data_IF_972315017171
#
_entry.id   IF_972315017171
#
_cell.length_a   1.000
_cell.length_b   1.000
_cell.length_c   1.000
_cell.angle_alpha   90.00
_cell.angle_beta   90.00
_cell.angle_gamma   90.00
#
_symmetry.space_group_name_H-M   'P 1'
#
loop_
_entity.id
_entity.type
_entity.pdbx_description
1 polymer ?
#
# COMPACT_ATOMS: atom_id res chain seq x y z
N UNK A 1 -19.66 -9.69 -12.03
CA UNK A 1 -18.75 -10.89 -11.20
C UNK A 1 -17.68 -10.76 -11.49
N UNK A 2 -16.58 -10.44 -10.64
CA UNK A 2 -14.96 -10.24 -11.16
C UNK A 2 -14.28 -11.98 -11.58
N UNK A 3 -14.54 -13.04 -11.10
CA UNK A 3 -14.15 -14.18 -11.13
C UNK A 3 -14.13 -14.32 -12.94
N UNK A 4 -14.63 -14.15 -13.03
CA UNK A 4 -14.42 -14.97 -14.73
C UNK A 4 -13.50 -14.39 -15.38
N UNK A 5 -13.17 -13.41 -15.15
CA UNK A 5 -12.44 -11.98 -16.05
C UNK A 5 -11.06 -11.64 -15.06
N UNK A 6 -10.75 -13.11 -13.96
CA UNK A 6 -9.56 -12.60 -13.21
C UNK A 6 -9.47 -10.80 -12.86
N UNK A 7 -10.13 -10.54 -12.37
CA UNK A 7 -10.55 -9.05 -11.92
C UNK A 7 -9.97 -9.10 -10.37
N UNK A 8 -9.87 -7.78 -9.60
CA UNK A 8 -9.56 -7.41 -8.61
C UNK A 8 -10.47 -6.72 -8.10
N UNK A 9 -10.13 -6.38 -6.37
CA UNK A 9 -10.88 -5.19 -5.96
C UNK A 9 -9.63 -4.19 -5.43
N UNK A 10 -9.86 -2.70 -6.11
CA UNK A 10 -8.78 -1.71 -5.18
C UNK A 10 -9.87 -1.22 -4.20
N UNK A 11 -9.13 -1.09 -2.40
CA UNK A 11 -9.96 -0.24 -1.82
C UNK A 11 -9.11 1.01 -1.20
N UNK A 12 -9.47 1.89 -1.29
CA UNK A 12 -9.32 3.08 -0.40
C UNK A 12 -9.94 3.32 1.22
N UNK A 13 -9.53 3.32 1.89
CA UNK A 13 -10.66 3.75 2.89
C UNK A 13 -10.08 5.38 3.41
N UNK A 14 -10.92 5.96 4.61
CA UNK A 14 -10.66 7.59 5.15
C UNK A 14 -9.51 7.11 5.92
N UNK A 15 -10.02 6.55 7.16
CA UNK A 15 -8.74 5.85 8.55
C UNK A 15 -8.36 4.45 8.08
N UNK A 16 -7.28 3.97 9.26
CA UNK A 16 -6.59 3.23 8.84
C UNK A 16 -7.33 2.27 9.64
N UNK A 17 -8.18 2.51 10.87
CA UNK A 17 -8.81 1.77 11.74
C UNK A 17 -10.32 1.20 10.90
N UNK A 18 -10.78 1.07 9.62
CA UNK A 18 -11.76 1.13 9.45
C UNK A 18 -11.35 -0.27 8.60
N UNK A 19 -10.13 -1.22 8.68
CA UNK A 19 -9.65 -1.95 8.37
C UNK A 19 -9.98 -3.49 9.55
N UNK A 20 -10.45 -2.80 10.55
CA UNK A 20 -10.65 -3.04 11.61
C UNK A 20 -12.13 -4.16 11.20
N UNK A 21 -13.49 -2.90 10.71
CA UNK A 21 -14.87 -3.28 10.45
C UNK A 21 -14.60 -3.99 9.18
N UNK A 22 -13.56 -4.22 8.51
CA UNK A 22 -13.49 -4.74 6.75
C UNK A 22 -12.92 -6.27 6.76
N UNK A 23 -12.31 -6.40 7.80
CA UNK A 23 -11.38 -7.61 7.87
C UNK A 23 -12.04 -8.84 7.89
N UNK A 24 -13.41 -9.24 8.63
CA UNK A 24 -13.86 -10.32 8.88
C UNK A 24 -14.52 -10.33 7.12
N UNK A 25 -15.03 -9.57 6.40
CA UNK A 25 -15.68 -9.52 5.61
C UNK A 25 -14.65 -9.82 4.22
N UNK A 26 -13.72 -8.69 4.48
CA UNK A 26 -12.29 -9.61 2.96
C UNK A 26 -11.56 -10.47 3.53
N UNK A 27 -11.53 -10.91 4.01
CA UNK A 27 -10.99 -12.75 4.75
C UNK A 27 -11.68 -13.36 3.58
N UNK A 28 -12.96 -13.41 3.42
CA UNK A 28 -13.78 -14.03 2.80
C UNK A 28 -13.80 -13.71 1.00
N UNK A 29 -13.33 -12.10 0.99
CA UNK A 29 -13.59 -12.25 -0.53
C UNK A 29 -12.88 -13.13 -1.38
N UNK A 30 -13.75 -13.32 -2.81
CA UNK A 30 -14.12 -14.27 -3.78
C UNK A 30 -12.66 -13.86 -4.76
N UNK A 31 -12.16 -12.43 -4.45
CA UNK A 31 -11.51 -12.11 -5.94
C UNK A 31 -10.42 -11.32 -4.98
N UNK A 32 -8.91 -11.14 -4.93
CA UNK A 32 -7.42 -10.57 -4.69
C UNK A 32 -8.15 -9.46 -4.55
N UNK A 33 -7.94 -8.29 -3.55
CA UNK A 33 -7.70 -7.05 -2.86
C UNK A 33 -6.74 -6.64 -3.10
N UNK A 34 -6.74 -4.97 -3.37
CA UNK A 34 -5.55 -4.05 -3.21
C UNK A 34 -5.78 -3.17 -2.55
N UNK A 35 -4.86 -2.97 -1.51
CA UNK A 35 -5.08 -1.72 0.19
C UNK A 35 -4.54 -0.77 -0.71
N UNK A 36 -5.40 -0.05 -0.88
CA UNK A 36 -4.65 1.44 -1.73
C UNK A 36 -3.84 2.61 -0.48
N UNK A 37 -2.96 3.51 -0.58
CA UNK A 37 -2.55 4.56 -0.19
C UNK A 37 -1.85 3.92 0.81
N UNK A 38 -1.23 3.15 1.12
CA UNK A 38 -0.02 2.34 2.55
C UNK A 38 -1.38 1.94 3.42
N UNK A 39 -2.59 1.76 2.81
CA UNK A 39 -3.93 1.05 4.09
C UNK A 39 -4.03 2.55 4.58
N UNK A 40 -3.78 3.70 4.44
CA UNK A 40 -3.95 4.89 5.48
C UNK A 40 -3.06 4.33 7.08
N UNK A 41 -2.09 3.81 6.58
CA UNK A 41 -1.36 3.87 8.09
C UNK A 41 0.11 4.69 7.94
N UNK A 42 -0.55 5.54 9.29
CA UNK A 42 0.50 6.43 9.87
C UNK A 42 1.59 6.15 10.02
N UNK A 43 2.42 6.78 10.36
CA UNK A 43 3.96 6.78 10.97
C UNK A 43 4.07 6.17 12.31
N UNK A 44 5.59 6.69 13.32
CA UNK A 44 5.70 5.72 14.26
C UNK A 44 4.09 5.71 15.26
N UNK A 45 2.85 5.74 14.94
CA UNK A 45 2.01 5.66 15.82
C UNK A 45 1.36 4.52 15.36
N UNK A 46 1.49 4.18 13.88
CA UNK A 46 1.09 3.13 13.05
C UNK A 46 1.27 1.80 13.49
N UNK A 47 2.47 1.70 14.09
CA UNK A 47 3.07 0.25 14.59
C UNK A 47 2.28 -0.80 14.59
N UNK A 48 1.98 -0.20 16.33
CA UNK A 48 0.54 -1.26 17.13
C UNK A 48 -0.92 -0.62 16.62
N UNK A 49 -1.13 0.06 15.40
CA UNK A 49 -2.39 0.60 15.55
C UNK A 49 -3.44 -0.87 14.76
N UNK A 50 -4.24 -0.72 15.16
CA UNK A 50 -5.12 -1.82 15.11
C UNK A 50 -5.64 -2.57 13.58
N UNK A 51 -5.66 -1.23 12.47
CA UNK A 51 -5.99 -1.07 11.60
C UNK A 51 -4.86 -1.71 11.01
N UNK A 52 -3.36 -1.22 11.19
CA UNK A 52 -2.03 -2.07 10.51
C UNK A 52 -2.20 -3.53 10.72
N UNK A 53 -2.89 -4.07 12.12
CA UNK A 53 -2.68 -5.06 12.39
C UNK A 53 -3.85 -6.31 11.57
N UNK A 54 -4.62 -5.68 11.33
CA UNK A 54 -5.78 -6.26 10.40
C UNK A 54 -4.91 -6.20 9.01
N UNK A 55 -4.31 -5.44 8.36
CA UNK A 55 -3.79 -5.44 7.66
C UNK A 55 -2.82 -6.50 6.94
N UNK A 56 -2.24 -6.65 8.10
CA UNK A 56 -0.98 -7.85 8.32
C UNK A 56 -1.43 -9.06 8.30
N UNK A 57 -2.72 -9.12 9.16
CA UNK A 57 -3.50 -10.77 9.46
C UNK A 57 -4.09 -10.76 7.88
N UNK A 58 -4.72 -10.21 7.27
CA UNK A 58 -4.90 -10.33 5.66
C UNK A 58 -4.22 -10.41 4.73
N UNK A 59 -3.02 -9.85 4.85
CA UNK A 59 -1.93 -10.29 4.03
C UNK A 59 -0.96 -11.68 4.29
N UNK A 60 -1.37 -12.20 5.21
CA UNK A 60 -0.87 -13.32 6.11
C UNK A 60 -1.91 -14.32 5.33
N UNK A 61 -2.95 -13.87 5.94
CA UNK A 61 -4.08 -15.04 5.49
C UNK A 61 -4.82 -15.68 4.15
N UNK A 62 -4.25 -14.12 3.19
CA UNK A 62 -4.80 -14.19 2.05
C UNK A 62 -3.23 -14.09 1.18
N UNK A 63 -3.04 -15.59 0.16
CA UNK A 63 -1.85 -14.98 -0.50
C UNK A 63 -1.97 -13.84 -1.87
N UNK A 64 -3.17 -13.79 -2.18
CA UNK A 64 -3.52 -12.81 -3.56
C UNK A 64 -3.54 -11.62 -2.92
N UNK A 65 -3.55 -11.00 -2.24
CA UNK A 65 -4.03 -9.68 -1.69
C UNK A 65 -2.75 -8.71 -1.47
N UNK A 66 -2.73 -7.38 -2.36
CA UNK A 66 -1.43 -6.72 -2.14
C UNK A 66 -1.35 -5.41 -1.44
N UNK A 67 -0.60 -4.70 -0.96
CA UNK A 67 -0.41 -3.24 -1.02
C UNK A 67 -0.27 -2.18 -1.29
N UNK A 68 -0.67 -1.05 -1.97
CA UNK A 68 -0.45 -0.22 -3.03
C UNK A 68 0.66 1.08 -1.81
N UNK A 69 2.45 0.80 -2.17
CA UNK A 69 2.90 2.14 -1.78
C UNK A 69 2.44 3.34 -3.04
N UNK A 70 1.27 4.08 -2.68
CA UNK A 70 1.05 5.03 -3.22
C UNK A 70 0.52 6.35 -2.31
N UNK A 71 0.29 7.54 -2.62
CA UNK A 71 -0.65 8.51 -1.85
C UNK A 71 0.23 8.70 -0.60
N UNK A 72 1.20 8.35 0.21
CA UNK A 72 1.74 8.89 1.01
C UNK A 72 2.30 9.85 1.78
N UNK A 73 2.37 10.69 0.68
CA UNK A 73 2.43 12.48 1.33
C UNK A 73 0.74 13.03 1.85
N UNK A 74 -0.29 11.94 1.51
CA UNK A 74 -1.86 12.09 2.27
C UNK A 74 -1.51 11.90 3.36
N UNK A 75 -0.96 10.82 3.99
CA UNK A 75 -0.58 10.25 5.40
C UNK A 75 0.15 11.42 6.68
N UNK A 76 0.74 12.34 6.42
CA UNK A 76 1.67 13.50 6.83
C UNK A 76 1.68 14.59 6.16
N UNK A 77 0.65 15.28 6.15
CA UNK A 77 0.62 16.50 5.53
C UNK A 77 1.46 17.80 6.08
N UNK A 78 2.10 17.54 7.39
CA UNK A 78 2.78 18.60 8.35
C UNK A 78 3.97 18.17 8.62
N UNK A 79 4.44 17.18 8.36
CA UNK A 79 6.12 16.52 8.45
C UNK A 79 6.69 15.71 7.82
N UNK A 80 5.96 16.13 6.21
CA UNK A 80 7.11 15.43 5.38
C UNK A 80 6.73 13.89 5.15
N UNK A 81 6.18 12.93 3.83
CA UNK A 81 6.33 11.67 4.63
C UNK A 81 7.44 10.94 4.71
N UNK A 82 8.09 11.45 5.11
CA UNK A 82 9.61 10.55 5.81
C UNK A 82 8.76 9.93 7.05
N UNK A 83 8.13 9.90 7.78
CA UNK A 83 7.97 8.88 8.64
C UNK A 83 6.75 7.66 8.73
N UNK A 84 6.40 7.82 7.48
CA UNK A 84 6.05 6.29 6.42
C UNK A 84 7.22 5.27 6.45
N UNK A 85 8.18 5.64 6.29
CA UNK A 85 9.69 4.65 6.34
C UNK A 85 9.90 3.49 6.58
N UNK A 86 9.32 3.47 8.22
CA UNK A 86 9.18 2.13 8.90
C UNK A 86 8.20 1.48 9.15
N UNK A 87 7.04 2.01 7.92
CA UNK A 87 6.05 1.04 7.98
C UNK A 87 6.22 0.17 6.48
N UNK A 88 6.99 1.08 5.78
CA UNK A 88 7.20 0.49 4.19
C UNK A 88 8.07 -0.56 4.50
N UNK A 89 9.72 -0.36 5.29
CA UNK A 89 10.23 -0.95 5.10
C UNK A 89 9.78 -2.43 5.77
N UNK A 90 8.82 -2.45 7.25
CA UNK A 90 7.96 -3.78 7.67
C UNK A 90 7.64 -4.09 6.42
N UNK A 91 7.11 -3.63 5.76
CA UNK A 91 5.91 -4.52 4.25
C UNK A 91 7.19 -4.91 3.57
N UNK A 92 8.26 -4.30 3.22
CA UNK A 92 9.40 -4.91 2.39
C UNK A 92 9.76 -5.89 2.47
N UNK A 93 10.07 -6.06 4.39
CA UNK A 93 10.83 -7.44 4.54
C UNK A 93 9.94 -8.37 4.64
N UNK A 94 8.58 -8.01 5.37
CA UNK A 94 7.60 -9.30 5.89
C UNK A 94 6.70 -9.96 4.35
N UNK A 95 6.58 -9.20 3.41
CA UNK A 95 5.52 -9.31 2.35
C UNK A 95 6.07 -8.90 1.47
N UNK A 96 7.08 -9.19 0.82
CA UNK A 96 8.16 -8.49 -0.65
C UNK A 96 7.69 -9.01 -1.35
N UNK A 97 7.01 -10.02 -1.74
CA UNK A 97 6.00 -10.01 -3.16
C UNK A 97 4.69 -9.33 -3.32
N UNK A 98 4.54 -8.33 -2.26
CA UNK A 98 2.52 -8.04 -1.63
C UNK A 98 3.06 -6.78 -2.00
N UNK A 99 4.10 -6.02 -2.35
CA UNK A 99 4.20 -4.30 -2.40
C UNK A 99 4.22 -3.68 -3.76
N UNK A 100 3.55 -2.82 -4.07
CA UNK A 100 3.57 -2.38 -5.69
C UNK A 100 3.79 -0.44 -5.63
N UNK A 101 4.29 -0.11 -5.98
CA UNK A 101 4.12 1.21 -6.51
C UNK A 101 2.96 1.93 -6.79
N UNK A 102 2.98 3.07 -6.84
CA UNK A 102 2.11 3.81 -7.82
C UNK A 102 2.25 5.67 -7.42
N UNK A 103 2.49 6.38 -8.58
CA UNK A 103 2.37 7.99 -8.18
C UNK A 103 1.00 8.35 -7.61
N UNK A 104 -0.30 7.89 -8.00
CA UNK A 104 -1.19 9.01 -7.32
C UNK A 104 -2.07 9.89 -8.62
N UNK A 105 -0.74 9.94 -9.83
CA UNK A 105 -1.39 10.89 -10.46
C UNK A 105 -2.27 10.74 -11.16
N UNK A 106 -3.40 12.26 -11.19
CA UNK A 106 -2.77 13.19 -11.44
C UNK A 106 -2.64 14.26 -9.82
N UNK A 107 -3.08 13.22 -8.60
CA UNK A 107 -3.04 13.95 -7.65
C UNK A 107 -3.80 14.75 -6.85
N UNK A 108 -5.46 13.83 -7.52
CA UNK A 108 -6.54 14.53 -7.03
C UNK A 108 -6.74 15.28 -5.77
N UNK A 109 -7.60 16.50 -5.51
CA UNK A 109 -7.86 16.37 -4.19
C UNK A 109 -7.03 16.75 -3.14
N UNK A 110 -5.79 17.40 -3.72
CA UNK A 110 -4.80 18.33 -3.40
C UNK A 110 -5.23 20.11 -3.36
N UNK A 111 -5.38 20.64 -1.98
CA UNK A 111 -5.39 22.50 -2.59
C UNK A 111 -3.83 22.43 -2.34
N UNK A 112 -2.91 22.29 -1.84
CA UNK A 112 -1.40 22.67 -1.52
C UNK A 112 -0.64 22.60 -2.61
N UNK A 113 -1.22 22.74 -3.82
CA UNK A 113 -0.37 22.16 -5.18
C UNK A 113 0.33 20.76 -4.95
N UNK A 114 0.35 19.76 -5.88
CA UNK A 114 0.96 18.50 -6.01
C UNK A 114 2.22 18.46 -5.94
N UNK A 115 2.83 17.23 -5.29
CA UNK A 115 4.09 16.75 -5.04
C UNK A 115 4.70 16.55 -6.29
N UNK A 116 6.23 16.72 -5.99
CA UNK A 116 7.19 16.53 -6.73
C UNK A 116 7.22 14.75 -6.97
N UNK A 117 6.69 14.09 -8.30
CA UNK A 117 6.93 12.88 -8.62
C UNK A 117 8.36 11.97 -8.29
N UNK A 118 9.01 13.23 -8.86
CA UNK A 118 10.77 12.54 -8.83
C UNK A 118 11.50 12.34 -7.27
N UNK A 119 10.66 13.37 -6.42
CA UNK A 119 10.69 13.48 -4.72
C UNK A 119 9.64 11.90 -4.51
N UNK A 120 8.64 11.75 -4.61
CA UNK A 120 7.99 10.56 -4.43
C UNK A 120 8.81 9.46 -4.76
N UNK A 121 9.32 9.01 -6.05
CA UNK A 121 9.80 8.01 -6.45
C UNK A 121 11.47 7.71 -5.11
N UNK A 122 12.15 9.32 -5.42
CA UNK A 122 13.18 9.02 -4.32
C UNK A 122 13.21 8.40 -3.29
N UNK A 123 12.20 9.11 -2.20
CA UNK A 123 11.51 8.38 -1.15
C UNK A 123 11.10 7.30 -1.28
N UNK A 124 10.36 6.35 -2.00
CA UNK A 124 10.07 5.07 -2.09
C UNK A 124 11.53 4.18 -2.39
N UNK A 125 12.56 4.70 -3.44
CA UNK A 125 13.62 4.10 -3.60
C UNK A 125 14.57 4.46 -2.05
N UNK A 126 14.59 5.01 -1.40
CA UNK A 126 15.74 4.98 -0.33
C UNK A 126 14.78 4.31 0.93
N UNK A 127 13.82 4.13 1.23
CA UNK A 127 13.14 3.55 2.00
C UNK A 127 13.01 1.84 1.60
N UNK A 128 13.64 1.53 0.15
CA UNK A 128 13.62 -0.06 -0.13
C UNK A 128 15.10 -0.01 0.04
N UNK A 129 15.78 -1.42 0.97
CA UNK A 129 16.69 -2.10 1.16
C UNK A 129 17.93 -1.57 -0.15
N UNK A 130 17.18 -2.74 -1.15
CA UNK A 130 18.14 -2.98 -2.11
C UNK A 130 17.52 -3.12 -3.52
N UNK A 131 18.11 -3.30 -4.52
CA UNK A 131 17.68 -3.24 -6.19
C UNK A 131 16.78 -4.74 -6.26
N UNK A 132 16.90 -5.57 -5.70
CA UNK A 132 16.00 -6.50 -5.45
C UNK A 132 14.69 -6.22 -5.31
N UNK A 133 14.55 -5.54 -3.99
CA UNK A 133 13.61 -5.07 -3.42
C UNK A 133 12.45 -3.88 -4.14
N UNK A 134 13.74 -3.05 -4.97
CA UNK A 134 13.11 -2.06 -5.50
C UNK A 134 12.65 -2.58 -7.23
N UNK A 135 13.19 -3.75 -7.82
CA UNK A 135 12.51 -4.21 -9.02
C UNK A 135 11.46 -4.94 -8.31
N UNK A 136 11.12 -5.75 -7.03
CA UNK A 136 10.15 -6.11 -6.77
C UNK A 136 8.76 -5.28 -7.05
N UNK A 137 8.87 -4.41 -6.04
CA UNK A 137 7.70 -3.01 -5.50
C UNK A 137 7.62 -2.43 -7.45
N UNK A 138 8.81 -2.01 -8.04
CA UNK A 138 8.11 -0.88 -8.79
C UNK A 138 8.16 -1.93 -10.59
N UNK A 139 7.92 -2.89 -10.70
CA UNK A 139 7.83 -3.95 -11.62
C UNK A 139 7.16 -5.43 -11.31
N UNK A 140 8.15 -6.15 -10.59
CA UNK A 140 7.83 -7.84 -10.82
C UNK A 140 6.40 -8.41 -10.20
N UNK A 141 6.36 -7.53 -8.72
CA UNK A 141 4.99 -7.53 -8.39
C UNK A 141 3.62 -7.07 -9.21
N UNK A 142 3.92 -6.27 -9.69
CA UNK A 142 3.11 -5.53 -10.56
C UNK A 142 2.80 -6.48 -11.92
N UNK A 143 3.88 -6.68 -12.74
CA UNK A 143 3.87 -7.60 -13.74
C UNK A 143 2.87 -8.97 -12.95
N UNK A 144 3.30 -9.88 -12.37
CA UNK A 144 2.66 -10.93 -11.79
C UNK A 144 1.17 -11.01 -11.17
N UNK A 145 0.88 -9.57 -10.60
CA UNK A 145 -0.49 -9.22 -10.36
C UNK A 145 -1.73 -8.79 -11.08
N UNK A 146 -0.98 -8.07 -12.30
CA UNK A 146 -1.92 -8.01 -13.22
C UNK A 146 -1.78 -8.67 -14.50
N UNK A 147 -0.74 -9.49 -14.35
CA UNK A 147 -0.69 -10.66 -15.83
C UNK A 147 -0.59 -9.87 -16.53
N UNK A 148 0.48 -9.04 -16.75
CA UNK A 148 1.11 -8.09 -18.00
C UNK A 148 1.92 -9.64 -18.69
#
# INVERSE_FOLDING_TARGET
RCLPHRWHVEINVDACEEWVALEARLAKSPVPVVFEHLGRIEGEQGANAPGLCAVLRLLDKRPDFVLKLSSFYRLLPNAGFKDVAPIVKLFARDFPDRLMWGSNLPHPGLSGGAPDDLELIGAALEWLPDSVARQRVFADNAERFYGL
#
